data_IF_149355260647
#
_entry.id   IF_149355260647
#
_cell.length_a   1.000
_cell.length_b   1.000
_cell.length_c   1.000
_cell.angle_alpha   90.00
_cell.angle_beta   90.00
_cell.angle_gamma   90.00
#
_symmetry.space_group_name_H-M   'P 1'
#
loop_
_entity.id
_entity.type
_entity.pdbx_description
1 polymer ?
#
# COMPACT_ATOMS: atom_id res chain seq x y z
N UNK A 1 -18.71 4.03 9.28
CA UNK A 1 -16.92 3.45 8.80
C UNK A 1 -17.30 3.84 7.67
N UNK A 2 -16.07 4.27 6.72
CA UNK A 2 -15.87 4.64 5.05
C UNK A 2 -15.16 3.21 4.67
N UNK A 3 -15.93 2.40 3.82
CA UNK A 3 -15.62 1.34 3.31
C UNK A 3 -14.56 2.33 2.13
N UNK A 4 -13.63 1.27 2.42
CA UNK A 4 -12.08 1.15 1.86
C UNK A 4 -12.43 0.71 0.00
N UNK A 5 -12.21 1.73 -0.65
CA UNK A 5 -12.43 1.73 -2.30
C UNK A 5 -11.56 -0.14 -2.57
N UNK A 6 -12.29 -0.56 -3.19
CA UNK A 6 -12.48 -1.97 -3.42
C UNK A 6 -10.95 -2.30 -4.51
N UNK A 7 -10.91 -1.33 -5.49
CA UNK A 7 -9.52 -0.89 -6.42
C UNK A 7 -8.40 -0.96 -5.58
N UNK A 8 -8.11 -0.53 -4.49
CA UNK A 8 -6.97 -0.63 -3.07
C UNK A 8 -6.87 -1.93 -2.68
N UNK A 9 -8.60 -2.44 -2.06
CA UNK A 9 -7.95 -3.79 -1.60
C UNK A 9 -7.60 -4.79 -2.72
N UNK A 10 -8.42 -4.94 -3.86
CA UNK A 10 -7.93 -5.84 -4.77
C UNK A 10 -6.43 -6.02 -5.01
N UNK A 11 -5.81 -4.50 -5.28
CA UNK A 11 -4.53 -4.67 -5.67
C UNK A 11 -3.61 -5.16 -4.43
N UNK A 12 -3.75 -4.95 -3.25
CA UNK A 12 -3.37 -5.37 -1.69
C UNK A 12 -3.37 -6.58 -1.70
N UNK A 13 -4.36 -7.49 -2.12
CA UNK A 13 -4.47 -8.76 -1.82
C UNK A 13 -3.51 -9.38 -2.81
N UNK A 14 -3.57 -8.55 -4.13
CA UNK A 14 -3.03 -9.65 -4.98
C UNK A 14 -1.17 -9.83 -4.78
N UNK A 15 -1.04 -8.38 -4.02
CA UNK A 15 0.68 -8.53 -3.78
C UNK A 15 0.74 -9.35 -2.49
N UNK A 16 -0.43 -9.26 -1.43
CA UNK A 16 -0.41 -9.77 -0.30
C UNK A 16 -0.34 -11.73 -0.19
N UNK A 17 -0.85 -12.00 -1.16
CA UNK A 17 -1.57 -13.33 -1.24
C UNK A 17 -0.19 -13.56 -2.98
N UNK A 18 0.32 -12.78 -3.59
CA UNK A 18 0.96 -13.33 -4.86
C UNK A 18 2.45 -12.78 -4.39
N UNK A 19 2.97 -11.91 -4.00
CA UNK A 19 4.45 -11.09 -4.06
C UNK A 19 4.65 -10.10 -5.55
N UNK A 20 3.32 -9.82 -5.81
CA UNK A 20 3.00 -9.38 -7.21
C UNK A 20 3.75 -7.30 -6.79
N UNK A 21 4.98 -7.16 -6.34
CA UNK A 21 5.36 -5.61 -6.67
C UNK A 21 5.04 -4.75 -6.83
N UNK A 22 4.19 -5.22 -8.37
CA UNK A 22 3.62 -4.26 -9.28
C UNK A 22 2.26 -3.55 -8.99
N UNK A 23 1.28 -4.49 -8.06
CA UNK A 23 0.02 -4.37 -7.44
C UNK A 23 0.65 -3.81 -6.37
N UNK A 24 1.65 -3.76 -5.35
CA UNK A 24 1.67 -2.84 -4.76
C UNK A 24 1.82 -1.15 -5.16
N UNK A 25 2.53 -1.20 -5.77
CA UNK A 25 2.43 0.00 -6.28
C UNK A 25 1.08 0.86 -6.97
N UNK A 26 0.59 -0.04 -8.09
CA UNK A 26 -0.66 0.28 -8.39
C UNK A 26 -1.93 0.66 -7.18
N UNK A 27 -1.20 -0.13 -5.59
CA UNK A 27 -2.22 0.58 -4.55
C UNK A 27 -2.19 1.99 -3.91
N UNK A 28 -1.00 1.81 -3.90
CA UNK A 28 0.09 3.16 -3.43
C UNK A 28 -0.61 4.28 -3.93
N UNK A 29 -0.24 4.17 -6.06
CA UNK A 29 -1.22 5.21 -6.36
C UNK A 29 -2.56 4.91 -6.68
N UNK A 30 -3.30 4.43 -6.09
CA UNK A 30 -4.59 4.48 -5.87
C UNK A 30 -5.00 5.47 -5.06
N UNK A 31 -4.23 4.94 -3.55
CA UNK A 31 -4.29 5.49 -2.16
C UNK A 31 -3.95 6.82 -2.36
N UNK A 32 -3.25 7.45 -3.09
CA UNK A 32 -2.87 8.81 -3.23
C UNK A 32 -4.03 8.87 -3.82
N UNK A 33 -4.55 8.89 -5.12
CA UNK A 33 -5.64 9.82 -5.78
C UNK A 33 -6.81 9.64 -5.39
N UNK A 34 -7.24 8.95 -4.95
CA UNK A 34 -8.96 8.42 -4.41
C UNK A 34 -8.93 8.62 -2.53
N UNK A 35 -10.01 9.91 -2.14
CA UNK A 35 -10.24 9.88 -0.79
C UNK A 35 -10.60 8.95 0.31
N UNK A 36 -10.10 7.85 0.70
CA UNK A 36 -9.83 7.01 1.29
C UNK A 36 -9.54 7.25 2.87
N UNK A 37 -9.65 6.51 4.38
CA UNK A 37 -9.34 6.51 5.46
C UNK A 37 -8.55 6.27 5.53
N UNK A 38 -7.09 6.68 5.80
CA UNK A 38 -5.79 6.34 5.92
C UNK A 38 -5.58 5.35 7.10
N UNK A 39 -6.14 5.46 8.47
CA UNK A 39 -6.46 4.74 9.72
C UNK A 39 -7.01 3.15 9.13
N UNK A 40 -8.45 3.52 8.66
CA UNK A 40 -9.07 1.82 8.37
C UNK A 40 -8.27 1.10 7.09
N UNK A 41 -7.38 1.86 6.02
CA UNK A 41 -6.71 0.93 5.38
C UNK A 41 -5.46 0.21 5.98
N UNK A 42 -4.74 1.04 7.15
CA UNK A 42 -3.40 0.49 7.14
C UNK A 42 -3.99 -0.16 8.75
N UNK A 43 -5.31 -0.10 8.78
CA UNK A 43 -5.58 -1.33 10.27
C UNK A 43 -6.47 -2.91 9.50
N UNK A 44 -6.39 -2.13 8.10
CA UNK A 44 -6.92 -3.72 7.14
C UNK A 44 -5.75 -4.67 7.23
N UNK A 45 -4.50 -3.58 6.34
CA UNK A 45 -3.37 -4.37 6.14
C UNK A 45 -2.73 -4.61 7.47
N UNK A 46 -3.17 -4.74 8.30
CA UNK A 46 -1.90 -4.75 9.73
C UNK A 46 -3.29 -6.54 9.85
N UNK A 47 -3.91 -6.57 9.50
CA UNK A 47 -5.67 -7.80 10.12
C UNK A 47 -5.34 -8.34 9.24
N UNK A 48 -4.89 -8.49 7.96
CA UNK A 48 -4.79 -9.39 6.89
C UNK A 48 -3.77 -10.30 7.33
N UNK A 49 -4.42 -11.78 6.75
CA UNK A 49 -3.72 -12.76 7.15
C UNK A 49 -2.19 -13.39 6.30
N UNK A 50 -0.83 -12.43 5.51
CA UNK A 50 -0.30 -12.89 5.32
C UNK A 50 1.15 -12.64 5.85
N UNK A 51 2.04 -12.95 4.83
CA UNK A 51 3.32 -12.85 5.23
C UNK A 51 4.05 -11.54 5.76
N UNK A 52 4.34 -11.74 7.56
CA UNK A 52 4.92 -10.39 8.06
C UNK A 52 5.58 -9.73 7.38
N UNK A 53 6.92 -10.49 6.20
CA UNK A 53 7.44 -9.54 5.66
C UNK A 53 6.67 -8.59 4.54
N UNK A 54 5.89 -9.46 3.77
CA UNK A 54 4.68 -8.66 2.61
C UNK A 54 4.04 -7.82 3.61
N UNK A 55 3.65 -7.76 4.23
CA UNK A 55 2.80 -7.04 5.32
C UNK A 55 3.41 -5.64 6.15
N UNK A 56 4.49 -6.18 6.22
CA UNK A 56 5.70 -4.45 6.42
C UNK A 56 5.84 -3.52 5.00
N UNK A 57 6.41 -4.59 4.03
CA UNK A 57 6.38 -3.56 3.18
C UNK A 57 5.57 -2.72 2.35
N UNK A 58 4.06 -3.54 2.58
CA UNK A 58 2.99 -2.86 2.52
C UNK A 58 2.67 -1.81 3.06
N UNK A 59 2.55 -1.88 4.07
CA UNK A 59 2.87 -0.85 5.44
C UNK A 59 3.54 0.40 5.25
N UNK A 60 4.70 0.28 4.79
CA UNK A 60 5.67 1.04 4.32
C UNK A 60 5.90 1.73 3.13
N UNK A 61 5.33 1.16 2.57
CA UNK A 61 4.86 1.74 1.10
C UNK A 61 3.70 2.38 1.07
N UNK A 62 2.79 1.99 1.89
CA UNK A 62 1.57 2.95 1.60
C UNK A 62 1.95 4.11 2.67
N UNK A 63 2.25 3.71 3.90
CA UNK A 63 3.01 5.37 4.36
C UNK A 63 3.38 6.18 3.68
N UNK A 64 4.58 5.17 2.62
CA UNK A 64 5.47 6.67 1.76
C UNK A 64 4.67 7.25 0.63
N UNK A 65 3.89 6.64 -0.16
CA UNK A 65 3.13 6.98 -0.86
C UNK A 65 1.71 8.08 -0.14
N UNK A 66 1.48 8.07 0.59
CA UNK A 66 0.59 8.58 1.43
C UNK A 66 1.15 10.09 1.84
N UNK A 67 2.57 10.52 1.80
CA UNK A 67 3.41 10.94 2.58
C UNK A 67 3.06 11.20 3.83
N UNK A 68 3.15 10.24 4.81
CA UNK A 68 2.42 9.75 5.96
C UNK A 68 4.31 9.48 6.63
N UNK A 69 5.39 9.53 5.81
CA UNK A 69 6.82 9.16 6.27
C UNK A 69 7.26 10.66 6.88
N UNK A 70 7.37 10.60 8.36
CA UNK A 70 8.26 11.57 9.04
C UNK A 70 10.04 10.84 8.86
N UNK A 71 10.40 11.04 7.92
CA UNK A 71 11.83 10.85 7.48
C UNK A 71 11.89 10.37 5.99
N UNK A 72 12.81 11.13 5.35
CA UNK A 72 12.85 10.56 4.10
C UNK A 72 13.62 9.13 3.35
N UNK A 73 12.95 8.20 3.32
CA UNK A 73 13.54 7.13 2.78
C UNK A 73 13.68 6.90 1.12
N UNK A 74 14.37 7.31 0.44
CA UNK A 74 14.70 7.30 -0.87
C UNK A 74 13.62 6.96 -1.81
N UNK A 75 14.06 8.33 -2.77
CA UNK A 75 13.23 8.11 -3.88
C UNK A 75 12.63 6.55 -4.93
N UNK A 76 11.94 6.01 -5.01
CA UNK A 76 11.90 5.38 -5.77
C UNK A 76 12.32 5.49 -7.50
N UNK A 77 13.34 4.68 -7.17
CA UNK A 77 13.94 4.49 -8.72
C UNK A 77 12.87 4.48 -9.60
N UNK A 78 12.59 5.42 -10.92
CA UNK A 78 11.77 5.23 -12.20
C UNK A 78 13.42 4.66 -12.58
N UNK A 79 13.58 3.27 -13.22
CA UNK A 79 14.15 2.57 -14.60
C UNK A 79 13.39 3.23 -15.54
N UNK A 80 14.18 4.24 -16.30
CA UNK A 80 13.69 4.88 -17.80
C UNK A 80 14.57 5.32 -18.31
N UNK A 81 16.07 4.75 -18.83
CA UNK A 81 17.19 5.18 -20.02
C UNK A 81 16.93 4.08 -20.74
#
# INVERSE_FOLDING_TARGET
MKALPSAVTDALVQYLDWDDAAALDQACALASTQPLEINALLSWVATYRCDPALRAQATRSLRAALGLTGLPGAVCRTPGA
#
